data_IF_883447168380
#
_entry.id   IF_883447168380
#
_cell.length_a   1.000
_cell.length_b   1.000
_cell.length_c   1.000
_cell.angle_alpha   90.00
_cell.angle_beta   90.00
_cell.angle_gamma   90.00
#
_symmetry.space_group_name_H-M   'P 1'
#
loop_
_entity.id
_entity.type
_entity.pdbx_description
1 polymer ?
#
# COMPACT_ATOMS: atom_id res chain seq x y z
N UNK A 1 17.20 -5.78 5.62
CA UNK A 1 17.55 -4.89 5.90
C UNK A 1 17.88 -3.83 4.53
N UNK A 2 17.70 -4.70 3.13
CA UNK A 2 17.52 -3.22 2.13
C UNK A 2 16.61 -2.31 2.29
N UNK A 3 15.36 -2.83 2.99
CA UNK A 3 14.07 -2.50 3.16
C UNK A 3 13.80 -1.48 3.92
N UNK A 4 14.68 -0.96 5.27
CA UNK A 4 15.12 -0.35 6.49
C UNK A 4 15.18 0.73 6.18
N UNK A 5 13.81 2.41 6.77
CA UNK A 5 13.84 3.51 6.93
C UNK A 5 15.58 3.93 7.01
N UNK A 6 16.02 5.03 6.45
CA UNK A 6 16.97 5.77 6.90
C UNK A 6 17.47 6.44 8.22
N UNK A 7 18.31 6.27 8.85
CA UNK A 7 18.33 7.47 10.01
C UNK A 7 17.70 8.63 10.16
N UNK A 8 17.31 9.02 9.02
CA UNK A 8 17.23 10.42 8.70
C UNK A 8 15.37 10.64 8.92
N UNK A 9 14.80 9.79 8.00
CA UNK A 9 13.65 9.44 7.92
C UNK A 9 13.27 8.91 9.46
N UNK A 10 13.65 7.78 9.56
CA UNK A 10 13.59 7.77 11.38
C UNK A 10 13.26 9.10 12.38
N UNK A 11 14.60 10.01 12.26
CA UNK A 11 14.47 11.13 13.42
C UNK A 11 13.24 12.13 13.25
N UNK A 12 12.63 12.37 12.15
CA UNK A 12 11.18 13.15 11.34
C UNK A 12 10.34 12.55 12.58
N UNK A 13 9.88 11.53 12.40
CA UNK A 13 8.78 10.98 13.37
C UNK A 13 9.17 11.79 15.01
N UNK A 14 10.25 11.29 14.98
CA UNK A 14 10.86 11.67 16.49
C UNK A 14 10.50 13.20 17.05
N UNK A 15 10.60 14.03 16.09
CA UNK A 15 10.74 15.23 16.01
C UNK A 15 9.55 16.07 16.41
N UNK A 16 8.27 15.15 15.49
CA UNK A 16 7.03 15.78 15.12
C UNK A 16 6.05 15.14 16.49
N UNK A 17 6.94 14.34 17.10
CA UNK A 17 5.82 13.36 18.51
C UNK A 17 5.05 12.43 17.69
N UNK A 18 5.42 11.90 17.07
CA UNK A 18 4.87 10.92 16.09
C UNK A 18 4.96 9.60 16.99
N UNK A 19 3.80 8.76 17.34
CA UNK A 19 4.74 7.57 18.01
C UNK A 19 4.93 6.36 16.78
N UNK A 20 6.06 6.50 16.08
CA UNK A 20 6.62 5.42 15.05
C UNK A 20 7.52 4.29 15.94
N UNK A 21 6.85 3.03 14.99
CA UNK A 21 7.20 2.06 14.88
C UNK A 21 7.70 0.92 13.85
N UNK A 22 9.45 0.49 13.62
CA UNK A 22 8.98 -0.05 12.68
C UNK A 22 9.10 -1.60 12.64
N UNK A 23 8.82 -2.90 11.82
CA UNK A 23 8.58 -4.01 12.41
C UNK A 23 8.84 -4.94 10.94
N UNK A 24 9.77 -6.17 11.57
CA UNK A 24 10.24 -7.23 10.08
C UNK A 24 9.03 -7.67 10.17
N UNK A 25 8.05 -8.02 10.00
CA UNK A 25 6.68 -8.93 10.08
C UNK A 25 5.40 -7.97 9.52
N UNK A 26 4.43 -7.87 8.95
CA UNK A 26 3.69 -7.34 8.80
C UNK A 26 2.48 -7.77 9.44
N UNK A 27 2.49 -9.34 9.80
CA UNK A 27 1.84 -9.45 11.17
C UNK A 27 1.43 -9.02 12.37
N UNK A 28 2.58 -8.39 12.48
CA UNK A 28 2.71 -7.34 13.79
C UNK A 28 2.16 -6.14 13.91
N UNK A 29 2.13 -5.41 12.89
CA UNK A 29 1.64 -4.29 12.95
C UNK A 29 -0.38 -4.17 12.76
N UNK A 30 -0.62 -5.50 11.57
CA UNK A 30 -2.11 -5.35 11.22
C UNK A 30 -2.61 -5.67 12.29
N UNK A 31 -2.60 -6.08 13.83
CA UNK A 31 -3.88 -6.29 14.46
C UNK A 31 -4.17 -4.61 14.72
N UNK A 32 -3.37 -3.95 14.90
CA UNK A 32 -3.21 -2.44 15.59
C UNK A 32 -3.93 -1.81 14.76
N UNK A 33 -3.89 -2.09 13.48
CA UNK A 33 -4.35 -0.71 12.31
C UNK A 33 -5.60 -0.47 12.11
N UNK A 34 -5.63 0.40 11.74
CA UNK A 34 -6.93 1.33 10.93
C UNK A 34 -6.62 1.14 9.96
N UNK A 35 -5.49 1.24 9.35
CA UNK A 35 -5.45 1.92 7.83
C UNK A 35 -4.08 0.99 7.66
N UNK A 36 -4.38 0.01 6.64
CA UNK A 36 -3.35 -0.31 5.85
C UNK A 36 -2.83 -0.12 4.61
N UNK A 37 -1.55 0.14 4.56
CA UNK A 37 -1.17 1.26 3.14
C UNK A 37 -0.32 0.33 2.61
N UNK A 38 -0.31 -0.09 1.64
CA UNK A 38 0.75 -1.32 0.79
C UNK A 38 0.84 -0.91 -0.08
N UNK A 39 2.53 -0.22 -0.55
CA UNK A 39 3.33 -0.07 -1.98
C UNK A 39 3.66 -1.70 -2.09
N UNK A 40 4.43 -1.36 -3.73
CA UNK A 40 4.87 -3.04 -4.25
C UNK A 40 6.28 -3.02 -3.49
N UNK A 41 6.91 -3.87 -2.70
CA UNK A 41 8.29 -4.38 -2.74
C UNK A 41 9.02 -4.31 -3.63
N UNK A 42 8.51 -4.79 -4.82
CA UNK A 42 9.31 -4.83 -6.00
C UNK A 42 8.80 -3.97 -7.06
N UNK A 43 9.46 -2.82 -7.49
CA UNK A 43 8.52 -2.26 -8.32
C UNK A 43 8.83 -2.80 -10.11
N UNK A 44 8.21 -2.85 -10.72
CA UNK A 44 8.24 -3.47 -12.09
C UNK A 44 8.76 -2.47 -13.07
N UNK A 45 9.51 -3.15 -13.44
CA UNK A 45 10.42 -2.78 -14.80
C UNK A 45 9.70 -2.46 -15.76
N UNK A 46 9.31 -1.16 -15.68
CA UNK A 46 8.24 -0.28 -16.81
C UNK A 46 9.13 -0.49 -18.29
N UNK A 47 10.51 -0.53 -18.39
CA UNK A 47 11.12 -0.77 -19.74
C UNK A 47 10.54 -2.31 -20.48
N UNK A 48 10.55 -3.17 -19.65
CA UNK A 48 10.31 -4.31 -20.39
C UNK A 48 8.50 -4.65 -20.74
N UNK A 49 9.04 -5.64 -21.50
CA UNK A 49 6.93 -5.98 -22.02
C UNK A 49 6.69 -6.80 -20.55
N UNK A 50 5.19 -6.94 -20.99
CA UNK A 50 4.32 -7.80 -19.35
C UNK A 50 4.76 -9.01 -19.62
N UNK A 51 5.12 -9.52 -20.47
CA UNK A 51 5.39 -11.09 -20.74
C UNK A 51 6.58 -11.17 -20.27
N UNK A 52 7.88 -10.40 -20.37
CA UNK A 52 9.47 -10.44 -20.06
C UNK A 52 9.31 -10.09 -18.73
N UNK A 53 8.08 -9.95 -17.45
CA UNK A 53 7.96 -9.24 -16.23
C UNK A 53 8.02 -10.60 -15.44
N UNK A 54 6.99 -11.02 -16.30
CA UNK A 54 6.36 -12.56 -15.40
C UNK A 54 6.97 -12.96 -14.40
N UNK A 55 8.82 -13.26 -14.27
CA UNK A 55 9.96 -13.54 -12.98
C UNK A 55 9.28 -12.70 -11.99
N UNK A 56 8.66 -11.35 -12.04
CA UNK A 56 9.12 -10.65 -11.73
C UNK A 56 7.78 -10.74 -9.92
N UNK A 57 6.61 -10.84 -10.35
CA UNK A 57 5.53 -11.48 -9.93
C UNK A 57 5.53 -12.36 -9.12
N UNK A 58 6.73 -12.57 -8.23
CA UNK A 58 6.88 -13.87 -7.17
C UNK A 58 7.95 -12.92 -6.17
N UNK A 59 8.56 -11.90 -6.67
CA UNK A 59 9.37 -11.38 -5.90
C UNK A 59 9.50 -10.70 -4.11
N UNK A 60 8.05 -10.58 -4.00
CA UNK A 60 8.03 -10.23 -2.60
C UNK A 60 7.96 -11.11 -1.64
N UNK A 61 8.77 -10.94 -0.32
CA UNK A 61 9.29 -11.83 0.56
C UNK A 61 8.00 -12.06 1.39
N UNK A 62 7.65 -13.02 2.00
CA UNK A 62 6.52 -14.01 2.48
C UNK A 62 5.75 -13.03 4.00
N UNK A 63 6.90 -12.47 5.14
CA UNK A 63 6.84 -11.71 5.43
C UNK A 63 6.30 -10.34 5.20
N UNK A 64 6.22 -9.85 4.08
CA UNK A 64 5.64 -8.53 3.45
C UNK A 64 4.30 -8.68 2.60
N UNK A 65 3.81 -10.03 2.53
CA UNK A 65 2.69 -10.45 1.85
C UNK A 65 1.21 -10.13 2.37
N UNK A 66 0.31 -9.18 2.18
CA UNK A 66 -1.12 -9.35 2.78
C UNK A 66 -2.35 -10.00 2.17
N UNK A 67 -2.29 -11.17 2.71
CA UNK A 67 -2.89 -12.53 2.28
C UNK A 67 -4.17 -12.23 2.78
N UNK A 68 -5.04 -12.79 2.07
CA UNK A 68 -6.43 -12.88 2.67
C UNK A 68 -6.47 -13.70 4.43
N UNK A 69 -5.53 -14.96 4.49
CA UNK A 69 -5.72 -15.45 5.83
C UNK A 69 -5.63 -14.69 6.42
N UNK A 70 -4.26 -13.98 6.39
CA UNK A 70 -3.41 -12.85 7.12
C UNK A 70 -4.30 -11.90 7.49
N UNK A 71 -5.79 -11.27 7.09
CA UNK A 71 -6.76 -9.97 7.17
C UNK A 71 -7.65 -10.87 7.99
N UNK A 72 -8.30 -12.18 7.95
CA UNK A 72 -9.15 -12.85 8.78
C UNK A 72 -8.86 -13.34 10.11
N UNK A 73 -7.26 -13.65 9.51
CA UNK A 73 -6.91 -13.68 11.20
C UNK A 73 -6.09 -12.33 12.24
N UNK A 74 -6.29 -11.78 11.47
CA UNK A 74 -5.07 -10.54 12.14
C UNK A 74 -5.95 -9.26 12.23
N UNK A 75 -6.39 -9.29 11.02
CA UNK A 75 -7.09 -7.90 10.62
C UNK A 75 -8.24 -7.31 11.67
N UNK A 76 -8.20 -6.16 12.32
CA UNK A 76 -9.54 -5.52 13.07
C UNK A 76 -10.62 -5.15 11.34
N UNK A 77 -11.88 -5.88 12.11
CA UNK A 77 -13.24 -5.82 11.31
C UNK A 77 -13.91 -4.48 10.42
N UNK A 78 -13.06 -3.29 10.55
CA UNK A 78 -13.83 -2.22 10.54
C UNK A 78 -11.68 -1.50 9.97
N UNK A 79 -10.87 -2.21 10.09
CA UNK A 79 -9.87 -1.72 9.22
C UNK A 79 -9.99 -1.67 7.58
N UNK A 80 -9.25 -0.71 6.58
CA UNK A 80 -9.28 -0.68 5.48
C UNK A 80 -7.91 -0.72 4.80
N UNK A 81 -7.98 -1.39 3.22
CA UNK A 81 -6.69 -2.02 3.12
C UNK A 81 -6.51 -0.82 1.82
N UNK A 82 -5.63 0.08 1.70
CA UNK A 82 -4.95 0.99 0.31
C UNK A 82 -4.11 0.34 -0.23
N UNK A 83 -4.22 0.88 -1.22
CA UNK A 83 -2.85 0.57 -2.05
C UNK A 83 -2.74 1.67 -3.23
N UNK A 84 -1.43 2.20 -3.82
CA UNK A 84 -1.33 2.70 -5.23
C UNK A 84 -1.66 2.51 -6.01
N UNK A 85 -1.46 1.26 -6.45
CA UNK A 85 -1.12 0.76 -7.21
C UNK A 85 -0.51 0.78 -8.92
N UNK A 86 -0.38 0.22 -9.59
CA UNK A 86 -0.54 -1.59 -10.03
C UNK A 86 0.17 -1.85 -8.60
N UNK A 87 -0.69 -3.57 -8.15
CA UNK A 87 -0.06 -3.81 -7.31
C UNK A 87 0.84 -5.42 -8.50
N UNK A 88 1.51 -5.92 -7.44
CA UNK A 88 2.45 -7.37 -7.95
C UNK A 88 1.36 -8.24 -7.18
N UNK A 89 2.47 -8.99 -6.24
CA UNK A 89 2.22 -9.96 -5.99
C UNK A 89 1.77 -9.83 -3.80
N UNK A 90 2.53 -8.61 -3.19
CA UNK A 90 2.34 -7.92 -2.19
C UNK A 90 0.58 -8.43 -1.42
N UNK A 91 0.00 -8.21 -2.80
CA UNK A 91 -1.57 -8.08 -2.38
C UNK A 91 -2.06 -8.66 -2.97
N UNK A 92 -2.42 -10.60 -3.11
CA UNK A 92 -3.48 -11.39 -4.13
C UNK A 92 -4.55 -11.21 -4.06
N UNK A 93 -4.79 -11.58 -5.92
CA UNK A 93 -6.12 -11.54 -6.14
C UNK A 93 -7.68 -11.67 -5.11
N UNK A 94 -7.08 -12.30 -4.76
CA UNK A 94 -8.52 -12.95 -4.02
C UNK A 94 -9.08 -12.03 -2.56
N UNK A 95 -8.13 -11.32 -2.22
CA UNK A 95 -8.28 -9.58 -1.21
C UNK A 95 -9.30 -8.79 -1.56
N UNK A 96 -9.77 -9.20 -2.96
CA UNK A 96 -10.40 -7.90 -3.82
C UNK A 96 -11.62 -7.87 -3.22
N UNK A 97 -12.35 -9.34 -3.40
CA UNK A 97 -13.86 -9.49 -2.73
C UNK A 97 -13.59 -9.20 -1.31
N UNK A 98 -12.63 -9.20 -0.54
CA UNK A 98 -12.68 -9.01 0.72
C UNK A 98 -13.50 -7.78 2.08
N UNK A 99 -13.71 -7.74 2.93
CA UNK A 99 -14.61 -6.57 3.46
C UNK A 99 -13.13 -5.14 3.51
N UNK A 100 -11.79 -5.66 3.95
CA UNK A 100 -10.83 -4.65 3.85
C UNK A 100 -10.69 -3.87 2.53
N UNK A 101 -10.87 -4.38 1.63
CA UNK A 101 -10.77 -3.84 0.10
C UNK A 101 -10.89 -2.53 -0.35
N UNK A 102 -10.07 -1.48 0.02
CA UNK A 102 -10.63 -0.12 -0.70
C UNK A 102 -9.55 0.85 -1.66
N UNK A 103 -8.51 0.06 -2.08
CA UNK A 103 -8.20 0.56 -3.04
C UNK A 103 -8.37 0.81 -4.61
N UNK A 104 -9.59 0.43 -5.01
CA UNK A 104 -10.01 0.28 -6.20
C UNK A 104 -11.43 1.67 -5.96
N UNK A 105 -11.95 2.24 -4.43
CA UNK A 105 -12.46 3.02 -4.46
C UNK A 105 -11.41 4.78 -4.19
N UNK A 106 -10.14 3.62 -3.62
CA UNK A 106 -8.75 5.09 -3.08
C UNK A 106 -9.04 5.40 -4.76
N UNK A 107 -8.31 4.45 -5.66
CA UNK A 107 -7.95 4.34 -7.12
C UNK A 107 -9.22 5.38 -7.83
N UNK A 108 -10.08 5.61 -7.72
CA UNK A 108 -11.67 6.41 -8.11
C UNK A 108 -10.97 7.49 -7.87
N UNK A 109 -10.94 7.73 -5.81
CA UNK A 109 -11.01 9.07 -5.83
C UNK A 109 -9.32 9.82 -5.99
N UNK A 110 -8.58 9.20 -6.63
CA UNK A 110 -7.94 10.03 -6.91
C UNK A 110 -8.14 10.26 -7.89
N UNK A 111 -8.82 9.62 -9.22
CA UNK A 111 -9.07 9.96 -10.32
C UNK A 111 -10.08 11.51 -10.03
N UNK A 112 -11.31 11.87 -9.25
CA UNK A 112 -12.12 12.77 -9.20
C UNK A 112 -11.07 13.81 -8.22
N UNK A 113 -10.30 13.67 -7.59
CA UNK A 113 -9.18 14.40 -6.83
C UNK A 113 -8.66 15.16 -8.09
N UNK A 114 -7.73 14.44 -9.03
CA UNK A 114 -6.99 15.11 -9.66
C UNK A 114 -8.04 15.92 -10.68
N UNK A 115 -9.15 15.37 -11.26
CA UNK A 115 -9.99 16.37 -11.91
C UNK A 115 -10.44 17.89 -11.17
N UNK A 116 -10.61 17.88 -9.63
CA UNK A 116 -11.28 18.67 -8.87
C UNK A 116 -9.98 19.58 -8.91
N UNK A 117 -8.47 19.16 -8.93
CA UNK A 117 -7.18 19.98 -8.77
C UNK A 117 -7.29 20.61 -9.75
N UNK A 118 -7.41 20.24 -11.33
CA UNK A 118 -7.27 20.72 -12.43
C UNK A 118 -7.94 22.06 -12.70
N UNK A 119 -9.07 21.68 -12.59
CA UNK A 119 -10.62 22.71 -12.19
C UNK A 119 -10.43 23.98 -11.16
N UNK A 120 -9.95 23.66 -10.92
CA UNK A 120 -9.64 25.03 -9.69
C UNK A 120 -8.44 25.62 -10.15
N UNK A 121 -7.13 24.73 -10.76
CA UNK A 121 -6.35 25.28 -11.45
C UNK A 121 -5.74 26.33 -12.66
N UNK A 122 -7.07 26.19 -13.33
CA UNK A 122 -7.56 26.15 -14.24
C UNK A 122 -8.59 27.00 -14.55
N UNK A 123 -9.28 27.71 -13.14
CA UNK A 123 -10.40 28.59 -12.98
C UNK A 123 -11.80 27.84 -13.37
N UNK A 124 -11.98 27.23 -13.52
CA UNK A 124 -13.04 26.13 -14.05
C UNK A 124 -14.15 26.03 -13.09
N UNK A 125 -13.45 25.91 -11.36
CA UNK A 125 -14.27 26.23 -10.28
C UNK A 125 -13.80 27.08 -9.18
N UNK A 126 -14.44 27.87 -8.47
CA UNK A 126 -14.18 28.78 -7.69
C UNK A 126 -14.23 27.81 -5.88
#
# INVERSE_FOLDING_TARGET
PDLCLSDEFQAEPKQLSVNFKEVDHVEKAIAEADVILVEPVVQPDYTKSRDERTGELSLTPANYKITREVLEKKAKSDAILLHSLPRMDEVPVDVDITRWSRYWQEAFNGVVMRMTLLALVLGAME
#
